data_IF_054565900557
#
_entry.id   IF_054565900557
#
_cell.length_a   1.000
_cell.length_b   1.000
_cell.length_c   1.000
_cell.angle_alpha   90.00
_cell.angle_beta   90.00
_cell.angle_gamma   90.00
#
_symmetry.space_group_name_H-M   'P 1'
#
loop_
_entity.id
_entity.type
_entity.pdbx_description
1 polymer ?
#
# COMPACT_ATOMS: atom_id res chain seq x y z
N UNK A 1 -41.23 -2.95 23.10
CA UNK A 1 -41.41 -1.10 22.68
C UNK A 1 -41.81 -0.39 23.87
N UNK A 2 -42.61 -0.79 25.00
CA UNK A 2 -43.11 0.17 26.29
C UNK A 2 -41.28 0.37 26.76
N UNK A 3 -40.36 -0.72 26.79
CA UNK A 3 -39.06 -0.89 27.43
C UNK A 3 -38.04 0.41 27.25
N UNK A 4 -38.27 0.54 25.33
CA UNK A 4 -37.53 1.64 25.25
C UNK A 4 -38.16 2.60 25.57
N UNK A 5 -39.64 3.60 25.38
CA UNK A 5 -40.07 4.59 25.59
C UNK A 5 -40.08 5.09 27.18
N UNK A 6 -40.15 3.64 27.87
CA UNK A 6 -39.25 4.22 29.73
C UNK A 6 -38.26 4.15 29.22
N UNK A 7 -37.26 3.71 29.11
CA UNK A 7 -35.54 4.03 29.03
C UNK A 7 -35.68 5.73 28.79
N UNK A 8 -36.13 6.44 27.52
CA UNK A 8 -36.20 7.70 27.56
C UNK A 8 -36.87 8.66 28.49
N UNK A 9 -37.93 8.40 29.31
CA UNK A 9 -38.82 8.55 29.89
C UNK A 9 -39.87 9.74 29.05
N UNK A 10 -40.13 9.66 27.72
CA UNK A 10 -40.37 10.27 27.12
C UNK A 10 -41.19 9.89 26.15
N UNK A 11 -42.43 9.86 24.79
CA UNK A 11 -43.22 8.99 24.43
C UNK A 11 -42.56 8.44 23.01
N UNK A 12 -42.06 8.02 22.20
CA UNK A 12 -41.42 8.10 21.26
C UNK A 12 -42.25 7.50 19.41
N UNK A 13 -43.32 6.88 20.07
CA UNK A 13 -44.27 6.49 18.98
C UNK A 13 -45.87 7.08 19.39
N UNK A 14 -46.28 7.54 17.61
CA UNK A 14 -47.91 7.57 18.01
C UNK A 14 -48.35 6.21 17.92
N UNK A 15 -49.72 5.89 18.43
CA UNK A 15 -50.77 4.90 18.38
C UNK A 15 -51.57 5.00 17.48
N UNK A 16 -51.55 4.12 16.71
CA UNK A 16 -52.78 4.65 15.44
C UNK A 16 -54.17 3.01 15.53
N UNK A 17 -54.85 2.94 15.04
CA UNK A 17 -55.28 1.59 15.21
C UNK A 17 -54.96 0.06 14.88
N UNK A 18 -54.15 0.90 13.46
CA UNK A 18 -53.45 -0.20 12.91
C UNK A 18 -51.94 0.27 12.22
N UNK A 19 -51.74 1.64 13.01
CA UNK A 19 -49.64 2.04 12.10
C UNK A 19 -49.76 2.16 13.77
N UNK A 20 -48.50 2.30 14.04
CA UNK A 20 -46.92 2.64 14.59
C UNK A 20 -45.89 3.78 14.14
N UNK A 21 -46.04 5.06 14.10
CA UNK A 21 -45.53 5.92 13.65
C UNK A 21 -44.52 6.79 14.84
N UNK A 22 -42.97 7.09 14.39
CA UNK A 22 -42.52 7.80 15.58
C UNK A 22 -42.85 9.20 15.67
N UNK A 23 -43.16 9.54 16.77
CA UNK A 23 -42.96 11.04 16.99
C UNK A 23 -41.55 11.85 16.85
N UNK A 24 -41.89 13.41 16.43
CA UNK A 24 -40.70 13.93 16.29
C UNK A 24 -39.60 13.24 17.82
N UNK A 25 -39.42 13.13 18.73
CA UNK A 25 -38.68 12.67 19.68
C UNK A 25 -38.25 11.54 19.23
N UNK A 26 -39.13 10.99 18.67
CA UNK A 26 -39.38 9.16 18.06
C UNK A 26 -37.63 9.43 17.41
N UNK A 27 -38.22 10.22 15.97
CA UNK A 27 -37.16 10.54 15.13
C UNK A 27 -35.46 11.00 15.54
N UNK A 28 -35.23 11.80 16.70
CA UNK A 28 -34.19 11.58 17.41
C UNK A 28 -34.02 10.77 18.43
N UNK A 29 -34.43 10.05 18.64
CA UNK A 29 -34.29 8.97 19.24
C UNK A 29 -33.50 7.45 18.61
N UNK A 30 -33.63 7.67 17.52
CA UNK A 30 -33.60 6.82 16.38
C UNK A 30 -32.44 6.94 15.78
N UNK A 31 -31.55 8.67 15.64
CA UNK A 31 -30.72 9.22 15.33
C UNK A 31 -29.80 8.62 16.48
N UNK A 32 -29.61 9.04 17.58
CA UNK A 32 -28.76 8.47 18.67
C UNK A 32 -28.87 7.36 18.85
N UNK A 33 -30.08 5.98 18.74
CA UNK A 33 -29.37 5.02 18.95
C UNK A 33 -28.81 4.17 17.42
N UNK A 34 -28.77 4.99 16.03
CA UNK A 34 -27.81 4.70 15.04
C UNK A 34 -26.43 5.13 15.57
N UNK A 35 -26.32 6.76 15.84
CA UNK A 35 -24.66 6.58 16.52
C UNK A 35 -24.47 5.77 17.36
N UNK A 36 -24.89 5.34 18.69
CA UNK A 36 -24.38 4.39 19.57
C UNK A 36 -24.18 3.03 19.12
N UNK A 37 -25.06 2.62 18.45
CA UNK A 37 -24.81 1.15 17.66
C UNK A 37 -23.52 1.55 16.92
N UNK A 38 -23.68 2.48 15.97
CA UNK A 38 -22.39 2.43 14.96
C UNK A 38 -20.88 2.29 15.80
N UNK A 39 -21.20 2.99 16.99
CA UNK A 39 -19.70 3.30 17.86
C UNK A 39 -19.45 2.15 18.96
N UNK A 40 -20.68 1.38 19.07
CA UNK A 40 -20.48 -0.18 20.12
C UNK A 40 -19.83 -0.98 18.82
N UNK A 41 -20.21 -0.68 17.11
CA UNK A 41 -19.64 -1.66 16.45
C UNK A 41 -18.25 -1.36 16.17
N UNK A 42 -17.51 -0.31 16.08
CA UNK A 42 -16.41 0.51 16.02
C UNK A 42 -15.39 -0.14 17.13
N UNK A 43 -16.20 -0.23 18.73
CA UNK A 43 -15.66 -0.84 19.54
C UNK A 43 -15.41 -2.12 19.56
N UNK A 44 -15.75 -2.91 18.84
CA UNK A 44 -15.74 -4.22 18.91
C UNK A 44 -14.87 -4.99 17.74
N UNK A 45 -15.16 -3.85 16.65
CA UNK A 45 -13.96 -3.79 15.39
C UNK A 45 -12.59 -3.51 16.49
N UNK A 46 -12.19 -2.44 17.13
CA UNK A 46 -11.44 -2.25 17.27
C UNK A 46 -10.47 -3.27 18.44
N UNK A 47 -11.27 -4.15 19.44
CA UNK A 47 -10.91 -4.97 20.05
C UNK A 47 -10.36 -6.52 19.42
N UNK A 48 -10.97 -6.48 18.06
CA UNK A 48 -11.19 -7.57 17.31
C UNK A 48 -9.58 -7.24 16.66
N UNK A 49 -9.15 -6.50 16.37
CA UNK A 49 -8.19 -5.92 15.46
C UNK A 49 -7.07 -5.94 16.07
N UNK A 50 -7.22 -5.48 17.59
CA UNK A 50 -6.19 -5.19 18.42
C UNK A 50 -5.92 -6.76 18.68
N UNK A 51 -6.58 -7.60 18.89
CA UNK A 51 -6.45 -9.01 19.08
C UNK A 51 -5.70 -10.14 17.72
N UNK A 52 -6.09 -9.83 16.73
CA UNK A 52 -5.67 -10.20 15.65
C UNK A 52 -4.02 -9.65 15.05
N UNK A 53 -4.11 -8.42 15.43
CA UNK A 53 -2.69 -7.69 15.71
C UNK A 53 -1.46 -8.27 16.20
N UNK A 54 -1.85 -9.02 17.57
CA UNK A 54 -0.65 -9.32 18.21
C UNK A 54 0.13 -10.50 18.14
N UNK A 55 -0.78 -11.17 16.81
CA UNK A 55 -0.13 -12.48 15.74
C UNK A 55 0.50 -12.03 14.46
N UNK A 56 0.45 -10.80 14.22
CA UNK A 56 0.27 -10.19 12.75
C UNK A 56 1.39 -9.61 12.74
N UNK A 57 2.34 -9.53 12.04
CA UNK A 57 3.58 -8.37 11.45
C UNK A 57 3.00 -7.82 10.48
N UNK A 58 2.61 -6.68 10.73
CA UNK A 58 1.99 -6.31 9.29
C UNK A 58 2.85 -4.93 8.29
N UNK A 59 3.08 -5.00 7.34
CA UNK A 59 4.47 -4.52 6.03
C UNK A 59 3.62 -3.39 5.43
N UNK A 60 4.05 -2.57 5.13
CA UNK A 60 3.69 -1.42 4.06
C UNK A 60 5.11 -1.17 3.16
N UNK A 61 5.13 -1.61 1.80
CA UNK A 61 6.12 -0.97 1.02
C UNK A 61 5.95 -0.29 0.01
N UNK A 62 7.07 0.55 -0.70
CA UNK A 62 6.84 1.49 -1.97
C UNK A 62 7.65 1.02 -2.62
N UNK A 63 8.04 -0.73 -2.71
CA UNK A 63 8.95 -1.06 -3.82
C UNK A 63 8.57 -2.35 -3.03
N UNK A 64 8.15 -3.10 -4.12
CA UNK A 64 8.73 -4.80 -4.31
C UNK A 64 9.89 -5.86 -3.78
N UNK A 65 10.98 -5.32 -4.58
CA UNK A 65 12.48 -6.10 -4.07
C UNK A 65 12.78 -5.92 -2.41
N UNK A 66 12.59 -4.85 -1.87
CA UNK A 66 12.73 -4.71 -0.62
C UNK A 66 12.08 -6.10 0.81
N UNK A 67 10.70 -5.15 -0.14
CA UNK A 67 9.77 -6.38 0.36
C UNK A 67 9.89 -7.77 0.68
N UNK A 68 10.37 -8.47 -0.54
CA UNK A 68 10.29 -9.48 -1.09
C UNK A 68 11.44 -10.23 -0.52
N UNK A 69 12.08 -9.29 -0.10
CA UNK A 69 14.16 -9.63 0.71
C UNK A 69 13.78 -10.01 2.26
N UNK A 70 12.76 -8.95 3.06
CA UNK A 70 12.06 -8.99 4.14
C UNK A 70 11.64 -10.05 4.99
N UNK A 71 10.75 -10.58 3.64
CA UNK A 71 9.31 -11.73 4.20
C UNK A 71 9.93 -12.75 4.25
N UNK A 72 11.28 -13.61 3.83
CA UNK A 72 11.81 -14.65 4.49
C UNK A 72 12.08 -14.43 5.65
N UNK A 73 13.20 -13.58 6.14
CA UNK A 73 13.66 -12.92 6.96
C UNK A 73 12.63 -13.25 8.24
N UNK A 74 11.36 -12.07 8.42
CA UNK A 74 10.65 -12.30 9.28
C UNK A 74 9.86 -13.40 9.55
N UNK A 75 9.39 -14.65 8.57
CA UNK A 75 8.93 -15.80 8.75
C UNK A 75 9.72 -16.49 9.47
N UNK A 76 11.09 -16.28 9.24
CA UNK A 76 12.03 -17.36 9.77
C UNK A 76 11.95 -16.82 11.42
N UNK A 77 12.51 -15.82 11.60
CA UNK A 77 12.16 -15.19 12.96
C UNK A 77 11.20 -15.34 13.95
N UNK A 78 10.45 -15.21 13.49
CA UNK A 78 8.69 -14.89 14.01
C UNK A 78 7.68 -16.16 13.43
N UNK A 79 7.83 -17.25 13.35
CA UNK A 79 7.45 -18.48 13.16
C UNK A 79 6.13 -18.78 13.61
N UNK A 80 5.82 -18.06 14.13
CA UNK A 80 4.22 -18.32 14.89
C UNK A 80 3.25 -17.14 14.62
N UNK A 81 4.10 -15.55 14.03
CA UNK A 81 3.25 -14.52 13.48
C UNK A 81 2.84 -15.18 11.69
N UNK A 82 1.50 -14.25 11.87
CA UNK A 82 1.16 -14.55 10.52
C UNK A 82 2.19 -12.80 9.82
N UNK A 83 2.47 -12.99 8.49
CA UNK A 83 2.92 -11.91 7.75
C UNK A 83 2.04 -11.16 6.80
N UNK A 84 1.57 -10.30 7.00
CA UNK A 84 0.80 -9.68 6.15
C UNK A 84 1.82 -8.34 5.36
N UNK A 85 1.69 -7.86 4.28
CA UNK A 85 2.27 -6.88 3.23
C UNK A 85 1.31 -6.81 2.22
N UNK A 86 1.53 -5.17 2.02
CA UNK A 86 1.10 -4.57 1.13
C UNK A 86 1.73 -3.30 0.54
N UNK A 87 2.03 -3.50 -0.93
CA UNK A 87 2.56 -2.21 -1.65
C UNK A 87 1.66 -1.18 -2.10
N UNK A 88 2.47 0.05 -1.40
CA UNK A 88 1.22 1.43 -1.98
C UNK A 88 2.75 1.77 -1.66
N UNK A 89 1.90 3.88 -1.82
CA UNK A 89 2.66 4.96 -1.42
C UNK A 89 2.94 5.86 -0.48
N UNK A 90 3.73 6.06 -0.38
CA UNK A 90 4.86 6.85 0.81
C UNK A 90 3.86 6.91 2.01
N UNK A 91 2.73 8.08 1.04
CA UNK A 91 2.21 8.95 2.31
C UNK A 91 0.95 7.96 3.02
N UNK A 92 0.63 6.66 2.60
CA UNK A 92 -0.17 5.84 2.94
C UNK A 92 1.26 4.63 4.17
N UNK A 93 1.81 4.74 3.69
CA UNK A 93 3.11 4.06 4.85
C UNK A 93 3.10 4.88 5.43
N UNK A 94 3.66 6.18 5.89
CA UNK A 94 3.87 7.01 6.49
C UNK A 94 2.78 6.76 7.47
N UNK A 95 1.60 7.16 6.92
CA UNK A 95 0.17 7.02 8.06
C UNK A 95 0.06 5.85 9.00
N UNK A 96 0.02 5.13 8.36
CA UNK A 96 -0.26 3.44 8.98
C UNK A 96 0.72 2.88 9.55
N UNK A 97 1.85 3.44 9.56
CA UNK A 97 3.31 3.34 10.36
C UNK A 97 3.16 4.48 11.86
N UNK A 98 2.64 5.81 11.72
CA UNK A 98 2.44 6.98 12.40
C UNK A 98 1.24 6.02 13.13
N UNK A 99 -0.02 5.41 12.33
CA UNK A 99 -1.34 5.17 13.21
C UNK A 99 -0.97 4.05 14.15
N UNK A 100 -0.30 2.98 14.01
CA UNK A 100 0.18 1.89 14.42
C UNK A 100 -0.30 0.87 13.46
N UNK A 101 -1.16 1.49 12.22
CA UNK A 101 -2.78 -0.16 11.49
C UNK A 101 -1.18 -0.41 10.45
N UNK A 102 0.24 -0.47 10.46
CA UNK A 102 1.61 -1.16 9.90
C UNK A 102 2.57 -1.16 11.05
N UNK A 103 2.98 -2.58 11.30
CA UNK A 103 4.37 -2.62 12.36
C UNK A 103 6.00 -1.60 11.92
N UNK A 104 5.98 -1.93 10.20
CA UNK A 104 6.75 -1.97 9.16
C UNK A 104 6.66 -0.85 8.14
N UNK A 105 7.15 -0.26 7.95
CA UNK A 105 7.06 1.20 6.40
C UNK A 105 8.54 1.02 6.10
N UNK A 106 8.52 0.47 4.66
CA UNK A 106 9.84 0.40 3.76
C UNK A 106 9.41 2.09 2.51
N UNK A 107 10.69 3.05 2.85
CA UNK A 107 10.76 4.13 1.98
C UNK A 107 12.05 4.22 1.57
N UNK A 108 11.33 4.78 0.42
CA UNK A 108 12.90 5.03 -0.76
C UNK A 108 14.09 6.18 -0.11
N UNK A 109 13.75 6.58 0.91
CA UNK A 109 14.86 7.51 1.81
C UNK A 109 13.61 7.77 3.11
N UNK A 110 14.91 8.36 4.31
CA UNK A 110 14.50 8.59 5.65
C UNK A 110 13.45 9.62 5.40
N UNK A 111 12.61 9.51 6.52
CA UNK A 111 11.01 10.39 6.93
C UNK A 111 11.39 11.42 7.91
N UNK A 112 11.22 12.82 8.47
CA UNK A 112 11.47 13.56 9.14
C UNK A 112 10.69 13.36 10.76
N UNK A 113 9.80 12.21 10.95
CA UNK A 113 9.19 12.12 11.73
C UNK A 113 9.69 11.42 12.87
N UNK A 114 9.89 12.24 14.16
CA UNK A 114 10.69 12.18 15.63
C UNK A 114 10.14 10.88 16.07
N UNK A 115 8.79 10.61 16.06
CA UNK A 115 8.43 9.59 16.61
C UNK A 115 8.59 7.82 15.72
N UNK A 116 9.07 8.10 14.31
CA UNK A 116 9.21 6.85 13.73
C UNK A 116 11.30 6.68 14.20
N UNK A 117 11.42 5.43 13.80
CA UNK A 117 12.85 4.90 14.01
C UNK A 117 12.93 4.22 12.69
N UNK A 118 14.02 5.63 11.58
CA UNK A 118 14.24 5.20 10.55
C UNK A 118 15.70 4.46 10.50
N UNK A 119 15.76 3.03 10.02
CA UNK A 119 16.76 2.59 9.49
C UNK A 119 17.24 2.09 8.47
N UNK A 120 18.48 2.58 7.62
CA UNK A 120 18.85 2.19 6.23
C UNK A 120 18.59 0.30 6.26
N UNK A 121 18.03 -0.01 5.48
CA UNK A 121 17.46 -1.37 5.20
C UNK A 121 18.40 -2.25 4.13
N UNK A 122 18.29 -1.65 2.86
CA UNK A 122 18.81 -1.82 1.55
C UNK A 122 19.22 -1.01 0.30
N UNK A 123 19.68 -1.16 -0.14
CA UNK A 123 20.34 0.10 -1.59
C UNK A 123 19.62 -0.78 -2.92
N UNK A 124 18.81 -0.61 -3.63
CA UNK A 124 18.16 -0.48 -4.42
C UNK A 124 19.08 -0.37 -6.43
N UNK A 125 19.35 -0.49 -6.95
CA UNK A 125 19.57 0.16 -8.30
C UNK A 125 18.85 -0.08 -9.16
N UNK A 126 18.44 0.56 -9.92
CA UNK A 126 17.56 0.28 -11.36
C UNK A 126 18.43 0.25 -12.50
N UNK A 127 18.03 -1.07 -13.20
CA UNK A 127 19.14 -1.04 -14.33
C UNK A 127 17.77 -1.09 -15.77
N UNK A 128 18.81 -0.20 -16.81
CA UNK A 128 18.03 -0.35 -18.16
C UNK A 128 18.54 -1.58 -18.62
N UNK A 129 17.31 -2.27 -19.50
CA UNK A 129 17.78 -3.53 -20.64
C UNK A 129 17.48 -2.51 -21.72
N UNK A 130 18.46 -2.85 -22.55
CA UNK A 130 18.67 -2.66 -23.72
C UNK A 130 18.99 -3.49 -24.93
N UNK A 131 18.10 -3.57 -25.98
CA UNK A 131 18.35 -4.14 -26.86
C UNK A 131 19.70 -4.38 -27.43
N UNK A 132 20.54 -4.65 -28.38
CA UNK A 132 21.81 -5.11 -28.68
C UNK A 132 21.88 -4.40 -30.29
N UNK A 133 20.67 -4.31 -30.84
CA UNK A 133 20.48 -2.96 -32.00
C UNK A 133 20.01 -1.80 -31.57
N UNK A 134 20.09 -1.73 -30.64
CA UNK A 134 19.61 0.03 -30.23
C UNK A 134 20.67 0.61 -30.18
N UNK A 135 20.68 1.76 -30.63
CA UNK A 135 20.94 3.13 -30.25
C UNK A 135 22.06 3.61 -29.26
N UNK A 136 21.79 3.07 -28.13
CA UNK A 136 22.19 3.11 -26.49
C UNK A 136 22.44 1.98 -26.11
N UNK A 137 22.77 1.13 -26.90
CA UNK A 137 23.35 -0.43 -26.72
C UNK A 137 24.99 -0.15 -26.22
N UNK A 138 25.46 0.57 -26.60
CA UNK A 138 27.44 0.61 -26.29
C UNK A 138 27.18 1.74 -24.87
N UNK A 139 26.40 1.92 -24.51
CA UNK A 139 26.54 3.21 -23.02
C UNK A 139 26.31 2.03 -22.34
N UNK A 140 27.47 2.27 -20.83
CA UNK A 140 27.84 1.40 -19.67
C UNK A 140 27.09 2.12 -18.69
N UNK A 141 26.51 3.35 -18.95
CA UNK A 141 25.45 4.10 -17.57
C UNK A 141 24.75 5.18 -18.41
N UNK A 142 23.40 5.12 -18.43
CA UNK A 142 22.55 6.06 -18.53
C UNK A 142 22.12 6.21 -17.63
N UNK A 143 21.43 8.12 -17.38
CA UNK A 143 20.28 8.65 -16.59
C UNK A 143 19.05 9.07 -17.27
N UNK A 144 18.02 8.78 -16.62
CA UNK A 144 16.44 8.48 -17.16
C UNK A 144 16.26 9.72 -17.95
N UNK A 145 16.88 10.58 -18.02
CA UNK A 145 16.67 11.95 -18.67
C UNK A 145 17.26 11.59 -20.26
N UNK A 146 18.38 10.92 -20.38
CA UNK A 146 18.83 10.11 -21.72
C UNK A 146 17.68 9.31 -22.76
N UNK A 147 17.19 8.70 -21.48
CA UNK A 147 16.00 7.34 -21.77
C UNK A 147 14.67 8.37 -22.51
N UNK A 148 14.76 9.93 -22.22
CA UNK A 148 13.62 10.40 -22.55
C UNK A 148 13.17 10.68 -23.97
N UNK A 149 11.69 10.26 -24.53
CA UNK A 149 11.51 10.24 -25.65
C UNK A 149 11.51 8.47 -26.33
N UNK A 150 12.67 7.48 -25.78
CA UNK A 150 12.13 6.42 -25.76
C UNK A 150 11.09 5.82 -25.59
N UNK A 151 10.49 4.56 -26.02
CA UNK A 151 9.35 3.70 -25.97
C UNK A 151 9.37 2.84 -24.78
N UNK A 152 8.88 2.38 -23.88
CA UNK A 152 9.65 1.54 -22.54
C UNK A 152 8.56 0.37 -21.87
N UNK A 153 8.86 -0.07 -21.79
CA UNK A 153 8.08 -1.61 -21.29
C UNK A 153 8.27 -1.44 -19.65
N UNK A 154 7.20 -1.47 -19.10
CA UNK A 154 7.29 -1.56 -17.38
C UNK A 154 6.10 -2.36 -16.70
N UNK A 155 6.56 -3.11 -15.79
CA UNK A 155 5.77 -3.64 -15.23
C UNK A 155 4.62 -3.09 -14.63
N UNK A 156 3.58 -3.43 -13.81
CA UNK A 156 2.50 -2.47 -12.97
C UNK A 156 2.83 -2.44 -11.64
N UNK A 157 3.48 -3.65 -10.91
CA UNK A 157 3.84 -3.65 -9.62
C UNK A 157 5.55 -3.21 -9.54
N UNK A 158 5.79 -2.34 -9.61
CA UNK A 158 7.59 -1.99 -9.95
C UNK A 158 7.31 -0.98 -8.50
N UNK A 159 6.48 -0.64 -7.93
CA UNK A 159 6.17 0.44 -7.23
C UNK A 159 6.31 1.85 -7.00
N UNK A 160 7.45 3.20 -6.52
CA UNK A 160 7.74 3.90 -6.41
C UNK A 160 8.32 4.31 -7.52
N UNK A 161 9.13 3.26 -8.76
CA UNK A 161 9.96 3.23 -9.31
C UNK A 161 8.80 3.81 -11.00
N UNK A 162 7.84 3.24 -10.76
CA UNK A 162 6.60 3.86 -12.20
C UNK A 162 6.93 5.44 -12.30
N UNK A 163 6.88 5.68 -10.81
CA UNK A 163 6.38 7.60 -10.59
C UNK A 163 7.72 8.24 -11.00
N UNK A 164 8.90 7.35 -10.47
CA UNK A 164 10.11 8.27 -11.11
C UNK A 164 10.28 8.08 -12.06
N UNK A 165 10.38 6.89 -13.03
CA UNK A 165 10.84 6.94 -14.36
C UNK A 165 9.47 7.42 -15.09
N UNK A 166 8.27 7.94 -14.98
CA UNK A 166 7.55 8.54 -15.84
C UNK A 166 7.21 10.12 -15.64
N UNK A 167 8.19 10.47 -14.05
CA UNK A 167 8.55 11.77 -14.25
C UNK A 167 9.74 12.35 -14.48
N UNK A 168 10.84 12.23 -15.03
CA UNK A 168 12.06 11.97 -15.25
C UNK A 168 12.16 12.05 -16.99
N UNK A 169 11.05 11.18 -17.21
CA UNK A 169 10.95 10.62 -19.06
C UNK A 169 9.20 11.14 -19.68
N UNK A 170 8.61 12.55 -19.91
CA UNK A 170 7.96 12.98 -20.02
C UNK A 170 7.25 12.88 -21.27
N UNK A 171 8.60 12.53 -22.53
CA UNK A 171 8.54 12.49 -23.33
C UNK A 171 7.99 10.82 -24.11
N UNK A 172 8.41 10.22 -22.98
CA UNK A 172 8.55 8.39 -23.56
C UNK A 172 7.28 7.93 -23.26
N UNK A 173 6.81 7.07 -23.92
CA UNK A 173 5.62 6.09 -24.03
C UNK A 173 5.79 4.92 -23.07
N UNK A 174 4.72 4.55 -22.16
CA UNK A 174 5.26 3.72 -21.41
C UNK A 174 4.01 2.18 -21.61
N UNK A 175 4.36 0.83 -22.11
CA UNK A 175 3.51 -0.13 -22.28
C UNK A 175 3.55 -0.79 -21.05
N UNK A 176 2.51 -0.86 -20.40
CA UNK A 176 2.66 -1.48 -18.91
C UNK A 176 2.02 -2.69 -19.06
N UNK A 177 2.60 -3.91 -18.37
CA UNK A 177 1.95 -5.18 -18.56
C UNK A 177 1.84 -5.34 -17.21
N UNK A 178 0.78 -6.48 -16.97
CA UNK A 178 0.66 -7.11 -15.43
C UNK A 178 0.77 -8.62 -15.57
N UNK A 179 0.95 -9.25 -16.81
CA UNK A 179 1.38 -10.40 -16.74
C UNK A 179 3.02 -10.85 -17.24
N UNK A 180 3.23 -11.79 -15.82
CA UNK A 180 4.56 -11.73 -16.10
C UNK A 180 5.21 -12.08 -17.46
N UNK A 181 4.62 -13.45 -18.36
CA UNK A 181 4.91 -13.96 -19.56
C UNK A 181 4.92 -13.30 -20.30
N UNK A 182 3.67 -12.73 -20.29
CA UNK A 182 3.48 -11.63 -21.89
C UNK A 182 4.68 -10.60 -21.47
N UNK A 183 5.27 -10.30 -20.30
CA UNK A 183 6.22 -9.11 -20.23
C UNK A 183 7.66 -9.93 -20.48
N UNK A 184 7.47 -10.89 -20.03
CA UNK A 184 9.03 -11.44 -20.76
C UNK A 184 9.08 -11.98 -22.27
N UNK A 185 7.90 -12.27 -23.15
CA UNK A 185 7.64 -12.72 -23.61
C UNK A 185 8.39 -11.21 -25.07
N UNK A 186 7.88 -10.05 -24.31
CA UNK A 186 7.97 -8.49 -24.95
C UNK A 186 8.95 -8.32 -24.60
N UNK A 187 9.99 -8.66 -23.43
CA UNK A 187 11.38 -8.12 -23.66
C UNK A 187 12.12 -8.97 -24.78
N UNK A 188 11.60 -10.43 -24.69
CA UNK A 188 12.28 -10.98 -25.97
C UNK A 188 12.17 -10.79 -27.39
N UNK A 189 11.00 -10.05 -27.17
CA UNK A 189 10.39 -10.30 -28.90
C UNK A 189 10.46 -8.62 -29.65
N UNK A 190 10.66 -7.85 -29.01
CA UNK A 190 10.47 -6.29 -29.05
C UNK A 190 11.97 -5.42 -29.11
N UNK A 191 12.02 -4.25 -29.44
CA UNK A 191 13.10 -3.19 -29.12
C UNK A 191 12.92 -2.59 -28.31
N UNK A 192 11.51 -2.68 -27.27
CA UNK A 192 11.33 -1.65 -26.13
C UNK A 192 12.80 -2.01 -25.24
N UNK A 193 13.11 -0.67 -24.52
CA UNK A 193 13.73 -0.84 -23.29
C UNK A 193 12.45 -1.51 -22.06
N UNK A 194 13.31 -2.01 -21.57
CA UNK A 194 12.81 -2.42 -20.11
C UNK A 194 13.50 -1.96 -18.85
N UNK A 195 12.90 -2.10 -17.61
CA UNK A 195 13.80 -1.39 -16.40
C UNK A 195 13.64 -3.15 -15.62
N UNK A 196 14.66 -2.87 -15.16
CA UNK A 196 15.06 -4.01 -13.57
C UNK A 196 15.55 -3.48 -12.41
N UNK A 197 15.75 -4.16 -11.52
CA UNK A 197 16.28 -3.68 -10.28
C UNK A 197 17.08 -4.88 -9.67
N UNK A 198 18.20 -4.72 -9.05
CA UNK A 198 18.50 -5.33 -8.00
C UNK A 198 19.06 -4.67 -6.98
N UNK A 199 19.50 -5.73 -6.14
CA UNK A 199 20.21 -5.69 -4.45
C UNK A 199 21.07 -5.49 -4.47
N UNK A 200 21.90 -4.20 -4.35
CA UNK A 200 23.18 -4.04 -4.19
C UNK A 200 23.58 -4.13 -2.56
N UNK A 201 24.89 -4.64 -3.06
CA UNK A 201 25.12 -5.00 -1.26
C UNK A 201 26.59 -4.85 -0.96
N UNK A 202 26.98 -3.40 -0.14
CA UNK A 202 28.33 -2.55 0.00
C UNK A 202 29.25 -3.65 -0.51
N UNK A 203 29.31 -4.71 -0.58
CA UNK A 203 30.45 -5.69 -1.04
C UNK A 203 30.84 -5.32 -2.02
N UNK A 204 30.06 -5.10 -3.38
CA UNK A 204 30.39 -4.94 -5.12
C UNK A 204 30.97 -3.79 -5.29
N UNK A 205 31.17 -3.02 -4.05
CA UNK A 205 32.40 -1.92 -4.55
C UNK A 205 33.64 -1.85 -4.51
N UNK A 206 33.85 -3.23 -5.07
CA UNK A 206 35.55 -3.37 -4.85
C UNK A 206 36.32 -3.05 -6.43
#
# INVERSE_FOLDING_TARGET
>A
MHDVEDAFGVPLFHRGKNRIELTDTGEVAVEQARSLLSEAEKAVETVQTFERNQHTITIHSCAPVPLWSLLPELSHRFPDNIISSKLTNMDEILQNVSSGNADIGILPQSCSDKNLLCIPYLKEQLYVCIPKEHKLAEHSQLSLPQLNGFNCLLRDEIGFWTNLVKSKMPASRFLIQTDEFEFEELVRTSTLLCFSSSKTTDSDQT
#
